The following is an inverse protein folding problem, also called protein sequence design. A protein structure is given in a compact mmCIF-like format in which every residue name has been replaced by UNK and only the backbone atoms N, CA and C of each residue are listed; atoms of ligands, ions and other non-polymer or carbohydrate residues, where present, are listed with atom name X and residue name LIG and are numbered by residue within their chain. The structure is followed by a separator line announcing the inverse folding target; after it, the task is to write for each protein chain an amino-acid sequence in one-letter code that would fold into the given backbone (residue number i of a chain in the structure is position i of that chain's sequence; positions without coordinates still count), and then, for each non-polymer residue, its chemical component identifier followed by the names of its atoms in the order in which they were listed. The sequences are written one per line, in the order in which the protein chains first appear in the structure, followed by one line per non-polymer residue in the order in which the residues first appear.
data_IF_666873416867
#
_entry.id   IF_666873416867
#
_cell.length_a   1.000
_cell.length_b   1.000
_cell.length_c   1.000
_cell.angle_alpha   90.00
_cell.angle_beta   90.00
_cell.angle_gamma   90.00
#
_symmetry.space_group_name_H-M   'P 1'
#
loop_
_entity.id
_entity.type
_entity.pdbx_description
1 polymer ?
#
# COMPACT_ATOMS: atom_id res chain seq x y z
N UNK A 1 -48.61 -23.58 -26.95
CA UNK A 1 -47.36 -24.51 -25.93
C UNK A 1 -46.29 -23.51 -26.07
N UNK A 2 -46.44 -23.08 -24.83
CA UNK A 2 -45.56 -21.74 -24.07
C UNK A 2 -44.42 -22.57 -23.47
N UNK A 3 -43.03 -22.35 -23.81
CA UNK A 3 -41.81 -22.84 -23.31
C UNK A 3 -41.15 -21.64 -22.10
N UNK A 4 -40.73 -22.50 -21.27
CA UNK A 4 -40.41 -21.60 -20.09
C UNK A 4 -39.06 -21.05 -20.52
N UNK A 5 -38.42 -20.21 -20.66
CA UNK A 5 -37.30 -19.26 -20.82
C UNK A 5 -36.81 -19.59 -19.22
N UNK A 6 -36.06 -20.42 -18.99
CA UNK A 6 -34.89 -21.00 -17.35
C UNK A 6 -34.04 -19.56 -17.96
N UNK A 7 -34.07 -18.64 -17.34
CA UNK A 7 -32.67 -17.63 -16.97
C UNK A 7 -31.69 -18.41 -16.12
N UNK A 8 -30.52 -19.39 -16.39
CA UNK A 8 -29.26 -19.51 -15.91
C UNK A 8 -29.22 -18.20 -15.04
N UNK A 9 -28.88 -17.68 -13.90
CA UNK A 9 -28.22 -16.83 -13.46
C UNK A 9 -26.82 -17.77 -13.25
N UNK A 10 -26.24 -17.70 -14.20
CA UNK A 10 -24.30 -18.10 -13.80
C UNK A 10 -23.61 -17.35 -12.72
N UNK A 11 -23.87 -17.74 -11.67
CA UNK A 11 -23.39 -17.37 -10.23
C UNK A 11 -21.49 -18.05 -10.30
N UNK A 12 -20.78 -17.08 -10.88
CA UNK A 12 -20.08 -16.93 -11.32
C UNK A 12 -18.91 -17.15 -9.76
N UNK A 13 -18.83 -17.69 -8.84
CA UNK A 13 -18.20 -17.98 -8.05
C UNK A 13 -16.57 -17.97 -8.53
N UNK A 14 -16.15 -17.01 -8.15
CA UNK A 14 -14.56 -16.79 -8.60
C UNK A 14 -13.93 -17.23 -7.08
N UNK A 15 -13.69 -18.28 -7.06
CA UNK A 15 -12.83 -18.48 -5.87
C UNK A 15 -11.51 -18.77 -5.94
N UNK A 16 -11.17 -16.93 -5.67
CA UNK A 16 -10.21 -16.52 -5.56
C UNK A 16 -9.82 -17.81 -3.75
N UNK A 17 -9.08 -18.30 -4.01
CA UNK A 17 -8.23 -18.78 -2.48
C UNK A 17 -7.51 -17.06 -2.25
N UNK A 18 -8.47 -16.62 -1.81
CA UNK A 18 -8.07 -15.61 -1.03
C UNK A 18 -7.29 -16.28 0.15
N UNK A 19 -6.11 -15.92 0.81
CA UNK A 19 -5.21 -16.66 1.40
C UNK A 19 -5.45 -15.07 2.34
N UNK A 20 -6.83 -15.67 3.57
CA UNK A 20 -6.83 -14.42 4.66
C UNK A 20 -5.79 -14.76 5.29
N UNK A 21 -5.00 -12.79 6.00
CA UNK A 21 -4.69 -13.37 7.19
C UNK A 21 -4.91 -12.47 8.36
N UNK A 22 -4.33 -13.07 9.40
CA UNK A 22 -4.87 -12.09 10.49
C UNK A 22 -3.28 -11.18 11.52
N UNK A 23 -3.58 -10.41 11.27
CA UNK A 23 -2.85 -9.48 12.10
C UNK A 23 -2.19 -9.63 13.31
N UNK A 24 -3.49 -9.70 13.75
CA UNK A 24 -3.64 -10.39 15.06
C UNK A 24 -3.38 -11.99 15.72
N UNK A 25 -2.73 -12.40 15.82
CA UNK A 25 -2.28 -13.89 16.40
C UNK A 25 -2.27 -14.66 17.62
N UNK A 26 -2.45 -13.54 18.83
CA UNK A 26 -2.45 -13.65 20.08
C UNK A 26 -4.01 -13.21 20.37
N UNK A 27 -4.17 -13.51 22.17
CA UNK A 27 -4.96 -13.52 22.29
C UNK A 27 -5.57 -12.41 23.03
N UNK A 28 -5.96 -11.64 22.59
CA UNK A 28 -7.15 -9.72 22.40
C UNK A 28 -7.13 -10.08 23.61
N UNK A 29 -6.30 -8.71 24.90
CA UNK A 29 -6.71 -8.50 26.23
C UNK A 29 -8.13 -8.12 26.00
N UNK A 30 -8.95 -8.30 27.34
CA UNK A 30 -10.83 -8.05 27.69
C UNK A 30 -10.93 -6.30 27.81
N UNK A 31 -9.03 -6.05 28.64
CA UNK A 31 -9.12 -4.59 28.34
C UNK A 31 -9.67 -3.87 27.33
N UNK A 32 -9.19 -4.14 26.47
CA UNK A 32 -9.56 -3.24 25.04
C UNK A 32 -11.29 -3.68 24.94
N UNK A 33 -11.85 -2.16 24.51
CA UNK A 33 -12.71 -2.22 24.22
C UNK A 33 -13.51 -3.09 23.16
N UNK A 34 -14.91 -3.43 22.78
CA UNK A 34 -15.29 -4.36 22.18
C UNK A 34 -15.19 -4.41 20.87
N UNK A 35 -15.17 -3.32 19.90
CA UNK A 35 -15.35 -2.78 19.13
C UNK A 35 -13.97 -2.58 18.19
N UNK A 36 -12.85 -2.43 18.95
CA UNK A 36 -11.21 -2.56 18.89
C UNK A 36 -10.98 -4.27 18.69
N UNK A 37 -11.72 -4.57 19.49
CA UNK A 37 -11.09 -6.37 19.54
C UNK A 37 -11.77 -7.26 18.26
N UNK A 38 -12.85 -6.51 17.74
CA UNK A 38 -13.57 -6.82 16.68
C UNK A 38 -13.10 -6.91 15.72
N UNK A 39 -12.62 -5.66 15.15
CA UNK A 39 -11.41 -5.66 14.12
C UNK A 39 -10.13 -6.29 14.37
N UNK A 40 -9.74 -6.29 15.39
CA UNK A 40 -8.09 -6.84 15.50
C UNK A 40 -8.26 -8.06 15.21
N UNK A 41 -9.42 -8.98 15.54
CA UNK A 41 -9.84 -10.33 14.94
C UNK A 41 -10.02 -10.34 13.68
N UNK A 42 -10.79 -9.35 13.04
CA UNK A 42 -10.68 -9.28 11.58
C UNK A 42 -9.22 -9.90 10.17
N UNK A 43 -9.98 -10.87 9.69
CA UNK A 43 -9.01 -11.17 8.48
C UNK A 43 -9.14 -10.31 7.45
N UNK A 44 -7.97 -10.32 7.09
CA UNK A 44 -7.23 -9.09 5.76
C UNK A 44 -6.97 -10.34 4.82
N UNK A 45 -7.58 -9.85 3.41
CA UNK A 45 -7.87 -10.41 2.41
C UNK A 45 -6.63 -9.93 1.35
N UNK A 46 -5.08 -10.31 2.03
CA UNK A 46 -3.78 -10.59 1.68
C UNK A 46 -3.03 -11.90 1.68
N UNK A 47 -2.12 -11.96 1.17
CA UNK A 47 -1.57 -13.42 1.05
C UNK A 47 -0.76 -13.38 2.19
N UNK A 48 0.07 -12.07 2.92
CA UNK A 48 0.83 -12.06 3.96
C UNK A 48 0.60 -10.40 4.08
N UNK A 49 1.43 -10.51 5.65
CA UNK A 49 1.72 -9.05 6.06
C UNK A 49 2.94 -8.54 6.31
N UNK A 50 3.13 -7.18 5.31
CA UNK A 50 4.50 -6.76 5.70
C UNK A 50 4.06 -5.04 6.17
N UNK A 51 5.35 -4.88 6.82
CA UNK A 51 5.07 -3.49 7.61
C UNK A 51 6.48 -3.03 7.62
N UNK A 52 6.18 -1.24 7.31
CA UNK A 52 7.01 -0.33 6.75
C UNK A 52 8.68 -0.66 6.89
N UNK A 53 8.85 -1.26 8.09
CA UNK A 53 9.96 -1.56 8.70
C UNK A 53 10.85 -2.59 7.81
N UNK A 54 10.27 -3.32 6.81
CA UNK A 54 10.43 -4.12 5.96
C UNK A 54 11.40 -3.82 4.56
N UNK A 55 10.39 -2.67 4.36
CA UNK A 55 10.74 -1.64 3.35
C UNK A 55 12.42 -0.50 3.68
N UNK A 56 12.25 0.00 4.69
CA UNK A 56 13.22 0.48 5.50
C UNK A 56 14.66 -0.28 5.82
N UNK A 57 14.77 -1.76 5.72
CA UNK A 57 15.88 -2.63 6.03
C UNK A 57 15.94 -3.20 3.76
N UNK A 58 15.08 -2.20 3.06
CA UNK A 58 15.65 -2.43 1.97
C UNK A 58 14.44 -3.62 0.79
N UNK A 59 13.74 -3.80 1.28
CA UNK A 59 12.52 -5.21 0.77
C UNK A 59 12.28 -4.37 -0.27
N UNK A 60 12.27 -5.34 -1.41
CA UNK A 60 11.03 -5.54 -2.59
C UNK A 60 10.34 -6.39 -2.93
N UNK A 61 8.80 -6.56 -3.49
CA UNK A 61 8.33 -7.29 -3.96
C UNK A 61 9.33 -7.88 -5.72
N UNK A 62 8.79 -8.96 -5.80
CA UNK A 62 9.11 -9.58 -7.30
C UNK A 62 8.68 -10.70 -7.90
N UNK A 63 7.94 -11.15 -9.18
CA UNK A 63 7.27 -12.20 -9.76
C UNK A 63 5.40 -12.43 -9.11
N UNK A 64 5.46 -13.45 -8.79
CA UNK A 64 4.39 -13.65 -8.23
C UNK A 64 3.85 -13.42 -7.13
N UNK A 65 4.73 -13.05 -6.15
CA UNK A 65 4.63 -12.43 -4.40
C UNK A 65 4.10 -10.71 -5.16
N UNK A 66 4.46 -9.99 -5.66
CA UNK A 66 4.03 -9.15 -6.45
C UNK A 66 2.95 -8.84 -6.62
N UNK A 67 2.45 -9.61 -7.43
CA UNK A 67 1.16 -9.81 -7.83
C UNK A 67 0.21 -10.61 -7.50
N UNK A 68 0.50 -10.88 -6.29
CA UNK A 68 -0.45 -11.50 -4.84
C UNK A 68 -0.81 -10.59 -4.01
N UNK A 69 0.21 -9.57 -3.65
CA UNK A 69 0.45 -8.48 -3.02
C UNK A 69 -0.17 -7.45 -3.14
N UNK A 70 -0.46 -7.22 -4.34
CA UNK A 70 -0.32 -6.03 -5.09
C UNK A 70 -1.76 -5.80 -5.67
N UNK A 71 -2.68 -7.07 -5.60
CA UNK A 71 -4.16 -7.19 -6.35
C UNK A 71 -5.03 -6.01 -5.49
N UNK A 72 -5.89 -5.76 -6.73
CA UNK A 72 -7.15 -4.59 -6.10
C UNK A 72 -7.56 -5.56 -4.39
N UNK A 73 -7.73 -6.54 -4.57
CA UNK A 73 -8.34 -6.90 -3.03
C UNK A 73 -8.12 -6.53 -1.92
N UNK A 74 -6.54 -7.24 -2.13
CA UNK A 74 -5.59 -7.11 -0.75
C UNK A 74 -5.23 -5.50 -0.40
N UNK A 75 -5.31 -4.49 -1.79
CA UNK A 75 -5.15 -3.14 -1.16
C UNK A 75 -6.89 -2.62 -0.98
N UNK A 76 -7.95 -2.83 -0.90
CA UNK A 76 -9.09 -2.89 -0.31
C UNK A 76 -9.18 -3.22 0.95
N UNK A 77 -8.78 -4.41 1.37
CA UNK A 77 -9.20 -5.30 2.26
C UNK A 77 -7.91 -4.06 3.32
N UNK A 78 -6.76 -4.12 3.09
CA UNK A 78 -6.09 -3.29 4.34
C UNK A 78 -6.37 -1.92 4.02
N UNK A 79 -6.98 -1.22 3.11
CA UNK A 79 -7.38 -0.28 3.15
C UNK A 79 -8.52 0.07 4.32
N UNK A 80 -9.84 -0.93 4.16
CA UNK A 80 -10.79 -1.13 5.29
C UNK A 80 -10.36 -1.56 6.15
N UNK A 81 -9.35 -2.52 6.45
CA UNK A 81 -8.76 -2.73 7.88
C UNK A 81 -7.94 -1.15 8.82
N UNK A 82 -7.28 -0.61 7.85
CA UNK A 82 -6.70 0.64 8.51
C UNK A 82 -7.63 1.55 8.63
N UNK A 83 -8.47 1.87 8.00
CA UNK A 83 -9.78 2.31 8.80
C UNK A 83 -10.51 2.18 9.37
N UNK A 84 -10.76 1.01 9.67
CA UNK A 84 -11.74 0.42 10.93
C UNK A 84 -11.17 0.47 12.24
N UNK A 85 -9.88 0.33 12.16
CA UNK A 85 -8.79 -0.16 13.31
C UNK A 85 -8.23 1.75 13.61
N UNK A 86 -7.80 2.23 12.97
CA UNK A 86 -8.00 3.49 13.40
C UNK A 86 -9.17 4.12 14.51
N UNK A 87 -10.52 3.58 14.00
CA UNK A 87 -11.82 4.60 14.46
C UNK A 87 -12.03 3.59 15.79
N UNK A 88 -12.21 2.41 15.34
CA UNK A 88 -12.07 1.61 16.63
C UNK A 88 -11.01 1.38 17.89
N UNK A 89 -9.91 1.65 17.76
CA UNK A 89 -8.69 1.53 18.40
C UNK A 89 -8.57 2.53 18.78
N UNK A 90 -8.79 3.87 18.60
CA UNK A 90 -7.88 5.23 18.39
C UNK A 90 -7.44 5.56 20.00
N UNK A 91 -7.95 4.98 20.97
CA UNK A 91 -7.70 5.10 22.57
C UNK A 91 -7.11 4.62 22.97
N UNK A 92 -6.80 3.18 22.30
CA UNK A 92 -6.18 1.81 22.95
C UNK A 92 -4.80 1.92 22.84
N UNK A 93 -3.80 1.42 23.90
CA UNK A 93 -2.66 1.12 23.10
C UNK A 93 -2.30 -0.52 23.14
N UNK A 94 -2.84 -0.71 21.80
CA UNK A 94 -3.17 -2.16 21.20
C UNK A 94 -1.52 -2.58 21.89
N UNK A 95 -0.35 -2.11 21.52
CA UNK A 95 0.80 -3.22 21.94
C UNK A 95 1.08 -3.04 23.05
N UNK A 96 0.25 -2.47 24.48
CA UNK A 96 0.98 -2.08 25.33
C UNK A 96 2.25 -1.98 25.54
N UNK A 97 2.56 -1.29 27.11
CA UNK A 97 4.16 -0.48 26.92
C UNK A 97 4.24 0.95 27.09
N UNK A 98 3.30 1.61 26.90
CA UNK A 98 3.23 3.28 26.76
C UNK A 98 3.54 3.67 25.37
N UNK A 99 3.08 2.77 24.03
CA UNK A 99 3.33 2.81 23.03
C UNK A 99 2.08 4.10 22.75
N UNK A 100 1.02 4.02 23.42
CA UNK A 100 -0.36 5.04 23.63
C UNK A 100 -1.10 5.20 22.54
N UNK A 101 -1.99 6.07 22.75
CA UNK A 101 -3.24 5.74 22.03
C UNK A 101 -3.12 6.14 20.27
N UNK A 102 -2.10 6.52 19.87
CA UNK A 102 -1.20 6.57 18.36
C UNK A 102 -0.91 5.32 17.90
N UNK A 103 -0.51 4.75 18.78
CA UNK A 103 -0.02 2.65 18.34
C UNK A 103 -1.04 1.99 17.08
N UNK A 104 -2.55 2.25 17.18
CA UNK A 104 -3.28 1.83 16.59
C UNK A 104 -2.63 2.63 15.26
N UNK A 105 -3.21 3.67 15.14
CA UNK A 105 -2.74 4.52 13.99
C UNK A 105 -1.71 4.48 13.22
N UNK A 106 -0.35 4.19 14.04
CA UNK A 106 0.99 4.16 13.28
C UNK A 106 1.19 2.62 12.97
N UNK A 107 0.53 1.66 13.43
CA UNK A 107 0.51 0.50 12.62
C UNK A 107 -0.32 0.19 11.83
N UNK A 108 -1.89 0.70 11.50
CA UNK A 108 -2.53 1.06 10.26
C UNK A 108 -1.53 1.59 9.07
N UNK A 109 -0.95 2.95 9.58
CA UNK A 109 -0.28 3.50 8.56
C UNK A 109 0.90 2.87 7.94
N UNK A 110 1.43 2.08 9.03
CA UNK A 110 2.84 1.21 8.53
C UNK A 110 2.31 0.16 7.41
N UNK A 111 1.17 -0.65 7.69
CA UNK A 111 0.55 -1.34 6.32
C UNK A 111 0.16 -0.57 5.34
N UNK A 112 -0.60 0.42 5.18
CA UNK A 112 -0.91 0.88 4.14
C UNK A 112 0.35 2.01 3.63
N UNK A 113 1.80 2.38 4.52
CA UNK A 113 2.31 2.63 3.33
C UNK A 113 3.63 1.67 3.07
N UNK A 114 3.52 0.20 3.38
CA UNK A 114 4.12 -0.33 3.01
C UNK A 114 3.65 -1.22 1.63
N UNK A 115 2.32 -1.29 1.54
CA UNK A 115 1.38 -1.77 0.38
C UNK A 115 1.26 -0.99 -0.44
N UNK A 116 1.84 0.29 -0.37
CA UNK A 116 1.54 1.25 -1.68
C UNK A 116 2.85 1.40 -2.07
N UNK A 117 3.97 1.47 -1.31
CA UNK A 117 5.46 1.63 -1.88
C UNK A 117 6.05 0.47 -2.61
N UNK A 118 5.84 -1.11 -1.98
CA UNK A 118 5.83 -2.29 -2.80
C UNK A 118 5.34 -2.42 -4.31
N UNK A 119 3.99 -1.92 -4.02
CA UNK A 119 2.96 -1.95 -4.97
C UNK A 119 2.86 -0.77 -5.94
N UNK A 120 4.30 -0.26 -6.17
CA UNK A 120 4.39 0.84 -6.98
C UNK A 120 4.92 -0.35 -8.47
N UNK A 121 4.13 0.67 -9.55
CA UNK A 121 4.51 -0.17 -10.43
C UNK A 121 4.09 0.70 -11.72
N UNK A 122 4.64 0.74 -13.12
CA UNK A 122 4.66 1.16 -14.69
C UNK A 122 4.20 0.25 -15.45
N UNK A 123 4.44 0.71 -16.80
CA UNK A 123 4.25 -0.38 -17.94
C UNK A 123 5.34 -1.48 -17.45
N UNK A 124 6.02 -1.24 -17.36
CA UNK A 124 7.71 -2.33 -17.39
C UNK A 124 7.74 -3.04 -15.80
N UNK A 125 6.90 -2.82 -15.25
CA UNK A 125 7.10 -3.65 -13.72
C UNK A 125 7.25 -3.13 -12.46
N UNK A 126 7.27 -3.92 -11.34
CA UNK A 126 7.55 -2.88 -10.51
C UNK A 126 8.71 -1.69 -10.46
N UNK A 127 8.34 -0.89 -9.62
CA UNK A 127 8.92 0.20 -9.59
C UNK A 127 10.00 0.10 -8.09
N UNK A 128 9.83 -0.37 -7.00
CA UNK A 128 11.03 -0.55 -6.17
C UNK A 128 11.89 -1.54 -6.62
N UNK A 129 11.87 -2.44 -7.55
CA UNK A 129 12.68 -3.87 -7.96
C UNK A 129 13.99 -2.91 -8.72
N UNK A 130 12.89 -2.41 -9.62
CA UNK A 130 13.97 -1.90 -10.76
C UNK A 130 14.79 -0.24 -10.23
N UNK A 131 14.28 0.19 -9.24
CA UNK A 131 15.63 1.35 -8.49
C UNK A 131 16.64 0.80 -7.75
N UNK A 132 16.25 -0.41 -6.87
CA UNK A 132 16.91 -1.37 -6.42
C UNK A 132 18.52 -2.12 -7.27
N UNK A 133 17.94 -2.29 -8.16
CA UNK A 133 18.01 -2.91 -9.37
C UNK A 133 19.60 -2.12 -10.30
N UNK A 134 18.83 -0.55 -10.23
CA UNK A 134 19.51 0.18 -10.76
C UNK A 134 19.22 0.21 -12.77
N UNK A 135 18.70 -0.56 -12.71
CA UNK A 135 17.44 -0.47 -13.99
C UNK A 135 16.77 0.74 -14.50
N UNK A 136 16.38 1.60 -13.06
CA UNK A 136 15.45 2.50 -13.61
C UNK A 136 16.05 3.76 -12.43
N UNK A 137 16.14 5.15 -12.91
CA UNK A 137 16.53 6.10 -11.83
C UNK A 137 15.91 6.98 -11.23
N UNK A 138 15.84 7.90 -10.60
CA UNK A 138 14.98 8.87 -9.63
C UNK A 138 14.17 9.86 -10.54
N UNK A 139 14.53 10.09 -11.51
CA UNK A 139 14.13 10.78 -12.75
C UNK A 139 12.81 9.93 -13.84
N UNK A 140 12.94 8.80 -13.61
CA UNK A 140 11.99 8.25 -14.63
C UNK A 140 10.33 8.03 -13.38
N UNK A 141 9.33 7.80 -14.07
CA UNK A 141 7.87 7.40 -13.59
C UNK A 141 7.95 6.69 -12.39
N UNK A 142 8.49 5.41 -12.88
CA UNK A 142 8.82 5.23 -11.36
C UNK A 142 9.89 5.48 -10.26
N UNK A 143 10.82 6.10 -9.99
CA UNK A 143 11.86 6.95 -9.25
C UNK A 143 10.58 7.92 -8.71
N UNK A 144 9.86 9.09 -9.34
CA UNK A 144 9.31 9.63 -9.02
C UNK A 144 8.00 9.42 -8.35
N UNK A 145 7.59 8.36 -8.52
CA UNK A 145 6.14 7.60 -8.13
C UNK A 145 6.81 7.43 -5.88
N UNK A 146 7.67 6.52 -6.25
CA UNK A 146 8.40 5.82 -5.23
C UNK A 146 9.04 7.34 -4.50
N UNK A 147 9.89 8.28 -5.26
CA UNK A 147 9.91 9.63 -4.12
C UNK A 147 9.06 9.99 -3.69
N UNK A 148 7.95 10.14 -4.03
CA UNK A 148 6.85 10.96 -3.40
C UNK A 148 6.01 9.79 -2.03
N UNK A 149 5.81 8.74 -2.46
CA UNK A 149 5.82 8.03 -1.05
C UNK A 149 6.59 7.40 -0.11
N UNK A 150 8.32 7.50 -0.59
CA UNK A 150 8.86 8.00 0.41
C UNK A 150 8.76 9.04 1.49
N UNK A 151 8.40 10.65 0.44
CA UNK A 151 8.14 11.62 1.47
C UNK A 151 7.25 12.07 2.05
N UNK A 152 5.94 11.32 1.17
CA UNK A 152 4.35 11.22 2.25
C UNK A 152 4.64 10.39 3.62
N UNK A 153 5.27 9.33 3.53
CA UNK A 153 5.18 8.61 4.68
C UNK A 153 6.72 8.27 5.43
N UNK A 154 6.93 9.15 4.92
CA UNK A 154 8.56 9.57 5.52
C UNK A 154 9.13 7.84 5.96
N UNK A 155 9.65 7.61 4.86
CA UNK A 155 10.52 6.09 4.68
C UNK A 155 11.95 6.10 5.25
N UNK A 156 12.44 5.65 5.83
CA UNK A 156 13.80 5.60 6.33
C UNK A 156 15.02 5.12 5.15
N UNK A 157 16.30 4.99 5.13
CA UNK A 157 16.97 4.08 4.34
C UNK A 157 16.51 2.88 3.99
N UNK A 158 17.06 2.85 3.15
CA UNK A 158 17.36 3.39 1.79
C UNK A 158 16.59 4.48 0.93
N UNK A 159 15.38 4.42 0.96
CA UNK A 159 14.69 5.47 0.62
C UNK A 159 15.14 6.75 0.89
N UNK A 160 14.94 7.40 1.92
CA UNK A 160 15.09 8.57 2.57
C UNK A 160 15.03 10.15 2.40
N UNK A 161 14.30 9.70 1.59
CA UNK A 161 13.66 11.05 0.96
C UNK A 161 12.48 12.19 1.15
N UNK A 162 12.71 12.52 1.79
CA UNK A 162 12.23 14.38 2.29
C UNK A 162 11.60 14.73 1.53
N UNK A 163 10.49 15.44 1.83
CA UNK A 163 9.38 16.43 0.90
C UNK A 163 10.52 17.31 0.24
N UNK A 164 11.19 18.34 1.05
CA UNK A 164 12.32 19.01 0.49
C UNK A 164 12.84 18.62 -1.17
N UNK A 165 13.35 16.87 -0.67
CA UNK A 165 14.08 16.41 -1.43
C UNK A 165 13.58 16.28 -2.86
N UNK A 166 12.36 15.81 -2.24
CA UNK A 166 11.16 15.20 -3.45
C UNK A 166 10.88 16.86 -4.22
N UNK A 167 10.59 17.66 -3.72
CA UNK A 167 10.72 19.16 -4.21
C UNK A 167 11.46 19.58 -5.34
N UNK A 168 12.55 19.30 -5.22
CA UNK A 168 14.33 19.53 -5.76
C UNK A 168 14.16 18.46 -6.66
N UNK A 169 14.11 17.42 -6.38
CA UNK A 169 14.22 16.09 -7.72
C UNK A 169 12.85 16.25 -8.63
N UNK A 170 11.78 16.89 -8.13
CA UNK A 170 10.74 16.95 -9.17
C UNK A 170 10.95 18.29 -10.33
N UNK A 171 11.44 18.94 -9.67
CA UNK A 171 11.64 20.50 -10.60
C UNK A 171 13.24 19.92 -11.64
N UNK A 172 14.08 18.98 -10.65
CA UNK A 172 15.19 19.38 -11.62
C UNK A 172 15.11 18.11 -13.21
N UNK A 173 14.62 17.01 -12.44
CA UNK A 173 13.95 16.05 -13.35
C UNK A 173 13.21 16.65 -14.96
N UNK A 174 12.21 17.63 -14.33
CA UNK A 174 11.75 18.69 -15.32
C UNK A 174 12.43 19.07 -16.61
N UNK A 175 13.76 19.34 -15.79
CA UNK A 175 14.50 19.88 -17.02
C UNK A 175 15.71 19.30 -17.77
N UNK A 176 15.88 17.97 -17.37
CA UNK A 176 16.08 17.06 -18.35
C UNK A 176 15.30 16.63 -19.29
N UNK A 177 16.34 16.14 -20.63
CA UNK A 177 15.20 15.94 -22.11
C UNK A 177 15.15 14.97 -21.89
N UNK A 178 13.79 14.00 -22.00
CA UNK A 178 13.33 12.38 -21.78
C UNK A 178 12.92 12.15 -20.95
N UNK A 179 13.02 12.94 -19.99
CA UNK A 179 12.57 13.03 -18.59
C UNK A 179 11.01 12.90 -18.72
N UNK A 180 10.65 11.87 -17.64
CA UNK A 180 8.84 11.75 -17.52
C UNK A 180 8.36 12.90 -16.95
N UNK A 181 8.47 14.17 -16.34
CA UNK A 181 7.77 15.45 -16.42
C UNK A 181 8.02 16.41 -17.62
N UNK A 182 7.14 15.96 -18.48
CA UNK A 182 7.40 16.62 -19.85
C UNK A 182 5.97 17.92 -19.73
N UNK A 183 6.13 18.65 -20.79
CA UNK A 183 5.36 19.71 -20.61
C UNK A 183 3.91 19.02 -20.54
N UNK A 184 3.55 18.38 -21.35
CA UNK A 184 1.87 18.07 -21.63
C UNK A 184 1.66 16.87 -21.23
N UNK A 185 1.85 15.56 -21.25
CA UNK A 185 1.14 14.35 -21.09
C UNK A 185 2.13 13.46 -19.45
N UNK A 186 3.49 14.02 -19.55
CA UNK A 186 3.91 13.16 -18.13
C UNK A 186 3.42 13.82 -17.08
N UNK A 187 3.21 15.58 -16.55
CA UNK A 187 3.29 15.78 -16.07
C UNK A 187 1.45 15.24 -15.68
N UNK A 188 0.83 15.21 -16.39
CA UNK A 188 -1.01 14.61 -16.34
C UNK A 188 -1.09 13.07 -15.84
N UNK A 189 0.27 12.29 -16.63
CA UNK A 189 0.37 10.67 -15.87
C UNK A 189 0.23 11.20 -14.06
N UNK A 190 1.64 11.81 -14.08
CA UNK A 190 1.97 11.91 -12.57
C UNK A 190 0.46 12.90 -11.54
N UNK A 191 0.30 13.55 -12.22
CA UNK A 191 -0.61 14.51 -11.36
C UNK A 191 -2.65 13.15 -10.91
N UNK A 192 -2.54 13.05 -12.23
CA UNK A 192 -3.88 11.81 -12.52
C UNK A 192 -3.01 10.46 -11.48
N UNK A 193 -2.16 10.23 -11.77
CA UNK A 193 -1.78 9.14 -10.45
C UNK A 193 -1.56 9.20 -8.71
N UNK A 194 -1.33 10.37 -8.50
CA UNK A 194 -1.11 11.25 -6.89
C UNK A 194 -3.04 11.85 -7.04
N UNK A 195 -4.08 12.24 -7.77
CA UNK A 195 -5.28 12.06 -7.07
C UNK A 195 -5.50 11.06 -7.06
N UNK A 196 -5.46 9.93 -8.09
CA UNK A 196 -6.30 8.47 -7.68
C UNK A 196 -5.37 8.05 -6.42
N UNK A 197 -4.65 8.15 -6.02
CA UNK A 197 -3.90 8.10 -4.94
C UNK A 197 -5.05 8.36 -3.39
N UNK A 198 -5.62 9.46 -3.44
CA UNK A 198 -5.91 9.76 -2.34
C UNK A 198 -7.55 9.88 -2.52
#
# INVERSE_FOLDING_TARGET
MRFPIFTSIVFTLTTHSATAYRPWNSTIPESFNEECRKVLSTEIDCPYFLRREWVDDGYYLKGERAEAYCSSSCRSSLGQYSGDLTAACVNEDIWGENTGPQAALDFSMSLLAAQMILCVADEEGPCLEALYNRERDLCSECGLKVAYLSAMFEFKKPLNISSKQFMCLLENCAKEPGSFVSNEDGKAKLTKWFNDLI
#
